data_IF_886086377738
#
_entry.id   IF_886086377738
#
_cell.length_a   1.000
_cell.length_b   1.000
_cell.length_c   1.000
_cell.angle_alpha   90.00
_cell.angle_beta   90.00
_cell.angle_gamma   90.00
#
_symmetry.space_group_name_H-M   'P 1'
#
loop_
_entity.id
_entity.type
_entity.pdbx_description
1 polymer ?
#
# COMPACT_ATOMS: atom_id res chain seq x y z
N UNK A 1 31.55 9.33 -46.04
CA UNK A 1 31.88 8.10 -45.46
C UNK A 1 32.26 8.42 -44.10
N UNK A 2 31.69 8.33 -43.22
CA UNK A 2 32.12 8.18 -41.65
C UNK A 2 30.82 7.80 -41.24
N UNK A 3 30.43 6.18 -40.73
CA UNK A 3 29.56 5.98 -40.18
C UNK A 3 29.70 6.47 -38.38
N UNK A 4 28.63 7.00 -38.19
CA UNK A 4 28.57 7.15 -36.61
C UNK A 4 27.69 6.19 -35.99
N UNK A 5 28.31 5.26 -34.66
CA UNK A 5 27.17 4.44 -34.43
C UNK A 5 25.72 4.68 -33.68
N UNK A 6 24.72 4.03 -34.21
CA UNK A 6 23.81 3.83 -33.21
C UNK A 6 23.56 3.38 -31.99
N UNK A 7 23.06 3.55 -30.77
CA UNK A 7 23.23 3.11 -29.67
C UNK A 7 21.36 2.58 -29.15
N UNK A 8 21.55 1.50 -29.23
CA UNK A 8 19.77 0.29 -28.97
C UNK A 8 20.01 0.39 -27.46
N UNK A 9 18.62 1.27 -27.20
CA UNK A 9 19.03 0.90 -24.99
C UNK A 9 17.30 -0.29 -25.90
N UNK A 10 18.31 -1.63 -25.08
CA UNK A 10 16.69 -2.58 -24.99
C UNK A 10 17.11 -2.52 -23.69
N UNK A 11 15.63 -2.30 -23.09
CA UNK A 11 14.72 -2.68 -21.75
C UNK A 11 15.08 -3.81 -21.22
N UNK A 12 15.30 -4.12 -20.38
CA UNK A 12 15.24 -5.48 -19.43
C UNK A 12 14.33 -5.08 -18.52
N UNK A 13 13.58 -6.11 -18.66
CA UNK A 13 12.35 -6.21 -17.84
C UNK A 13 12.88 -6.99 -16.40
N UNK A 14 12.75 -6.56 -15.07
CA UNK A 14 13.43 -7.33 -14.22
C UNK A 14 12.24 -7.09 -12.98
N UNK A 15 11.45 -7.25 -13.02
CA UNK A 15 10.34 -7.43 -11.93
C UNK A 15 11.24 -7.50 -10.27
N UNK A 16 10.48 -6.76 -9.12
CA UNK A 16 11.06 -6.78 -8.00
C UNK A 16 9.71 -6.98 -7.57
N UNK A 17 9.38 -8.36 -6.89
CA UNK A 17 8.58 -8.13 -5.95
C UNK A 17 9.16 -8.20 -4.37
N UNK A 18 8.95 -7.26 -3.63
CA UNK A 18 9.02 -7.06 -2.46
C UNK A 18 8.06 -8.12 -1.39
N UNK A 19 8.13 -8.85 -1.03
CA UNK A 19 7.39 -9.87 0.00
C UNK A 19 8.73 -10.02 1.43
N UNK A 20 7.47 -8.58 2.22
CA UNK A 20 8.49 -8.68 3.33
C UNK A 20 7.83 -9.75 4.64
N UNK A 21 8.16 -10.57 4.44
CA UNK A 21 7.65 -11.71 5.59
C UNK A 21 8.88 -11.43 6.83
N UNK A 22 7.95 -11.46 7.60
CA UNK A 22 8.90 -12.08 9.15
C UNK A 22 8.72 -13.14 9.28
N UNK A 23 10.38 -13.64 9.86
CA UNK A 23 10.89 -14.61 10.32
C UNK A 23 10.26 -14.35 11.68
N UNK A 24 9.36 -15.97 11.58
CA UNK A 24 9.29 -16.48 13.28
C UNK A 24 9.75 -17.66 13.15
N UNK A 25 10.57 -17.80 14.66
CA UNK A 25 11.15 -19.28 14.80
C UNK A 25 10.35 -20.08 15.24
N UNK A 26 9.87 -20.90 14.65
CA UNK A 26 9.25 -22.12 14.77
C UNK A 26 9.99 -23.24 15.52
N UNK A 27 9.82 -23.35 17.26
CA UNK A 27 10.71 -24.44 17.56
C UNK A 27 9.63 -25.60 17.76
N UNK A 28 10.29 -26.42 17.01
CA UNK A 28 9.20 -28.05 17.51
C UNK A 28 10.37 -28.92 17.75
N UNK A 29 10.32 -29.70 18.69
CA UNK A 29 11.01 -30.74 19.36
C UNK A 29 10.66 -31.90 18.83
N UNK A 30 11.56 -32.66 18.61
CA UNK A 30 11.62 -34.11 18.69
C UNK A 30 12.93 -34.95 19.34
N UNK A 31 12.26 -35.85 19.76
CA UNK A 31 12.90 -36.62 20.62
C UNK A 31 14.56 -36.84 20.36
N UNK A 32 15.62 -37.62 21.12
CA UNK A 32 16.65 -38.47 20.71
C UNK A 32 15.92 -40.09 21.32
N UNK A 33 16.41 -40.73 20.06
CA UNK A 33 16.36 -41.81 20.22
C UNK A 33 17.02 -42.89 21.22
N UNK A 34 16.45 -44.14 21.55
CA UNK A 34 17.06 -44.90 22.81
C UNK A 34 18.66 -45.60 21.91
N UNK A 35 19.45 -45.96 22.26
CA UNK A 35 20.43 -47.28 22.15
C UNK A 35 20.27 -48.15 23.14
N UNK A 36 19.96 -49.52 23.04
CA UNK A 36 20.35 -51.14 23.45
C UNK A 36 21.11 -51.44 24.37
N UNK A 37 20.55 -52.40 24.96
CA UNK A 37 21.11 -53.47 24.82
C UNK A 37 22.11 -54.02 26.05
N UNK A 38 21.73 -54.31 26.95
CA UNK A 38 22.21 -56.05 27.09
C UNK A 38 23.53 -55.89 28.03
N UNK A 39 23.71 -56.06 29.15
CA UNK A 39 24.78 -56.12 30.27
C UNK A 39 24.18 -57.94 30.61
N UNK A 40 24.92 -58.70 29.75
CA UNK A 40 25.58 -60.47 30.12
C UNK A 40 25.04 -60.69 31.68
N UNK A 41 24.29 -62.14 31.67
CA UNK A 41 24.50 -62.76 32.27
C UNK A 41 26.35 -63.54 32.64
N UNK A 42 26.49 -63.11 33.55
CA UNK A 42 27.61 -64.55 34.27
C UNK A 42 27.57 -65.67 35.14
N UNK A 43 27.39 -66.47 33.92
CA UNK A 43 27.58 -68.03 34.37
C UNK A 43 28.67 -68.52 35.17
N UNK A 44 28.59 -68.98 35.81
CA UNK A 44 29.98 -69.20 37.20
C UNK A 44 29.08 -70.89 37.46
N UNK A 45 29.91 -72.02 36.79
CA UNK A 45 29.85 -73.28 37.10
C UNK A 45 30.87 -73.44 37.03
N UNK A 46 31.33 -73.99 38.94
CA UNK A 46 32.37 -74.68 39.44
C UNK A 46 32.15 -75.71 40.18
N UNK A 47 32.02 -76.94 40.00
CA UNK A 47 32.27 -78.21 40.12
C UNK A 47 33.69 -78.17 41.32
N UNK A 48 32.57 -79.17 42.54
CA UNK A 48 33.50 -80.17 43.05
C UNK A 48 35.07 -80.06 43.50
N UNK A 49 35.34 -80.34 44.94
CA UNK A 49 36.07 -80.60 44.99
C UNK A 49 35.69 -81.26 46.57
N UNK A 50 35.74 -82.60 46.53
CA UNK A 50 35.45 -83.56 48.17
C UNK A 50 36.77 -83.43 48.85
N UNK A 51 36.42 -83.32 50.28
CA UNK A 51 36.87 -83.78 51.41
C UNK A 51 36.16 -84.32 52.00
N UNK A 52 36.08 -85.65 51.94
CA UNK A 52 35.08 -86.26 53.22
C UNK A 52 36.49 -86.66 54.79
N UNK A 53 35.78 -86.16 56.00
CA UNK A 53 36.19 -86.55 57.23
C UNK A 53 35.50 -86.46 58.29
N UNK A 54 35.20 -87.98 58.26
CA UNK A 54 34.85 -88.33 60.03
C UNK A 54 33.68 -87.93 60.83
N UNK A 55 32.35 -88.48 60.63
CA UNK A 55 31.30 -88.33 61.66
C UNK A 55 31.68 -89.48 62.31
N UNK A 56 31.33 -89.26 63.84
CA UNK A 56 31.37 -89.85 64.54
C UNK A 56 31.31 -89.60 66.09
N UNK A 57 30.81 -88.04 66.48
CA UNK A 57 30.78 -87.76 67.31
C UNK A 57 29.73 -86.31 67.80
N UNK A 58 29.38 -86.28 66.43
CA UNK A 58 28.52 -84.89 66.20
C UNK A 58 26.67 -84.96 66.39
N UNK A 59 26.49 -86.57 66.77
CA UNK A 59 25.12 -86.36 66.52
C UNK A 59 24.38 -85.76 67.79
N UNK A 60 24.44 -85.56 69.20
CA UNK A 60 24.23 -84.15 69.93
C UNK A 60 24.56 -82.51 69.49
N UNK A 61 25.93 -82.30 68.86
CA UNK A 61 26.15 -81.67 68.18
C UNK A 61 25.65 -80.81 66.50
N UNK A 62 25.14 -81.50 65.65
CA UNK A 62 24.67 -82.28 64.85
C UNK A 62 22.51 -81.31 65.10
N UNK A 63 21.85 -82.19 65.89
CA UNK A 63 20.90 -81.80 66.65
C UNK A 63 21.27 -79.89 66.84
N UNK A 64 22.41 -80.10 67.64
CA UNK A 64 22.21 -78.33 68.19
C UNK A 64 22.41 -77.14 67.20
N UNK A 65 23.17 -78.36 65.90
CA UNK A 65 24.05 -77.22 64.87
C UNK A 65 22.46 -76.81 63.84
N UNK A 66 21.43 -78.44 63.86
CA UNK A 66 20.37 -77.60 63.48
C UNK A 66 19.47 -76.85 64.08
N UNK A 67 18.83 -76.89 65.51
CA UNK A 67 18.91 -75.85 66.46
C UNK A 67 19.04 -74.34 66.23
N UNK A 68 20.52 -74.25 66.31
CA UNK A 68 21.38 -73.63 65.63
C UNK A 68 20.83 -72.47 64.34
N UNK A 69 20.70 -73.35 63.45
CA UNK A 69 20.12 -72.93 62.32
C UNK A 69 18.77 -72.79 61.64
N UNK A 70 17.88 -73.07 62.86
CA UNK A 70 16.29 -72.97 62.98
C UNK A 70 16.80 -71.13 63.55
N UNK A 71 17.41 -71.34 64.38
CA UNK A 71 17.19 -70.52 65.66
C UNK A 71 17.85 -68.69 65.26
N UNK A 72 18.93 -69.76 64.47
CA UNK A 72 19.88 -68.44 63.41
C UNK A 72 18.68 -68.13 61.87
N UNK A 73 18.38 -69.25 61.48
CA UNK A 73 17.31 -68.66 60.45
C UNK A 73 16.02 -67.67 61.19
N UNK A 74 15.60 -68.26 62.11
CA UNK A 74 14.37 -67.27 62.56
C UNK A 74 15.16 -65.49 62.90
N UNK A 75 16.00 -65.53 64.15
CA UNK A 75 16.98 -64.52 63.87
C UNK A 75 17.22 -63.91 62.70
N UNK A 76 17.63 -64.27 61.48
CA UNK A 76 17.80 -63.39 59.99
C UNK A 76 16.28 -63.56 59.58
N UNK A 77 15.45 -64.17 59.38
CA UNK A 77 14.16 -63.21 58.54
C UNK A 77 13.38 -62.53 59.56
N UNK A 78 13.88 -62.59 61.07
CA UNK A 78 13.08 -61.66 61.53
C UNK A 78 13.78 -60.01 61.69
N UNK A 79 15.17 -60.48 61.21
CA UNK A 79 16.28 -59.34 60.88
C UNK A 79 15.81 -58.87 59.54
N UNK A 80 15.71 -59.56 58.23
CA UNK A 80 15.76 -59.10 57.34
C UNK A 80 13.73 -58.66 57.40
N UNK A 81 12.84 -58.78 57.81
CA UNK A 81 11.66 -58.23 58.22
C UNK A 81 11.47 -56.95 58.50
N UNK A 82 12.56 -56.84 59.46
CA UNK A 82 12.80 -55.01 60.39
C UNK A 82 13.47 -54.81 59.53
N UNK A 83 13.97 -55.24 58.71
CA UNK A 83 15.29 -54.08 57.89
C UNK A 83 13.88 -53.92 56.68
N UNK A 84 13.65 -54.47 56.13
CA UNK A 84 12.55 -54.62 54.90
C UNK A 84 11.29 -54.00 55.40
N UNK A 85 10.81 -53.18 56.88
CA UNK A 85 9.75 -52.62 57.26
C UNK A 85 10.51 -51.13 57.51
N UNK A 86 11.72 -50.93 58.20
CA UNK A 86 12.96 -50.04 58.35
C UNK A 86 12.95 -49.35 56.59
N UNK A 87 13.65 -50.18 55.39
CA UNK A 87 13.63 -49.54 54.08
C UNK A 87 12.19 -49.13 53.59
N UNK A 88 11.06 -49.69 53.56
CA UNK A 88 9.59 -49.15 53.50
C UNK A 88 9.40 -47.70 54.11
N UNK A 89 9.80 -47.81 55.80
CA UNK A 89 9.35 -46.81 56.39
C UNK A 89 10.39 -45.58 55.38
N UNK A 90 11.26 -45.66 54.80
CA UNK A 90 12.45 -44.63 54.75
C UNK A 90 11.87 -44.40 53.38
N UNK A 91 11.42 -45.02 52.74
CA UNK A 91 10.81 -44.76 51.54
C UNK A 91 9.53 -44.34 51.03
N UNK A 92 8.46 -44.23 52.57
CA UNK A 92 7.50 -43.99 52.69
C UNK A 92 7.37 -42.07 53.04
N UNK A 93 8.90 -42.06 53.66
CA UNK A 93 8.99 -40.63 54.52
C UNK A 93 9.73 -40.27 53.16
N UNK A 94 11.08 -40.57 52.43
CA UNK A 94 11.34 -40.03 51.13
C UNK A 94 10.59 -39.33 50.26
N UNK A 95 9.36 -40.44 50.11
CA UNK A 95 8.04 -40.15 48.94
C UNK A 95 7.25 -39.03 49.36
N UNK A 96 7.25 -38.94 51.03
CA UNK A 96 6.44 -37.21 51.26
C UNK A 96 7.25 -36.75 50.96
N UNK A 97 8.71 -36.68 51.35
CA UNK A 97 9.37 -35.44 51.43
C UNK A 97 9.67 -34.77 50.01
N UNK A 98 9.78 -35.84 48.85
CA UNK A 98 9.67 -35.53 47.17
C UNK A 98 8.06 -34.86 47.02
N UNK A 99 7.47 -35.46 47.49
CA UNK A 99 5.73 -35.17 47.48
C UNK A 99 5.68 -33.35 48.00
N UNK A 100 6.30 -33.19 48.91
CA UNK A 100 6.09 -31.65 49.64
C UNK A 100 6.88 -30.81 49.38
N UNK A 101 8.23 -30.73 48.89
CA UNK A 101 9.15 -30.16 47.73
C UNK A 101 8.47 -29.79 46.37
N UNK A 102 7.68 -31.13 45.40
CA UNK A 102 6.94 -30.58 44.68
C UNK A 102 5.91 -30.24 44.32
N UNK A 103 4.50 -30.66 45.71
CA UNK A 103 3.67 -29.45 46.58
C UNK A 103 4.52 -27.52 46.14
N UNK A 104 5.43 -27.51 46.73
CA UNK A 104 5.97 -26.34 47.68
C UNK A 104 6.48 -25.74 46.13
N UNK A 105 7.02 -26.35 45.18
CA UNK A 105 7.50 -25.82 43.94
C UNK A 105 6.84 -25.51 42.83
N UNK A 106 5.88 -26.15 42.79
CA UNK A 106 4.22 -26.02 42.40
C UNK A 106 3.63 -24.52 42.53
N UNK A 107 3.54 -23.99 43.47
CA UNK A 107 2.65 -22.90 44.20
C UNK A 107 3.20 -21.96 43.93
N UNK A 108 4.75 -22.02 44.30
CA UNK A 108 5.67 -21.13 43.68
C UNK A 108 5.81 -20.56 41.99
N UNK A 109 5.71 -21.59 41.47
CA UNK A 109 5.45 -21.56 40.03
C UNK A 109 4.05 -20.91 39.43
N UNK A 110 2.77 -21.28 39.54
CA UNK A 110 1.95 -20.93 39.96
C UNK A 110 1.96 -19.50 40.55
N UNK A 111 2.54 -19.07 41.23
CA UNK A 111 2.34 -18.05 41.85
C UNK A 111 3.08 -16.90 40.66
N UNK A 112 4.26 -17.62 40.40
CA UNK A 112 5.09 -16.63 39.46
C UNK A 112 4.10 -16.70 38.20
N UNK A 113 3.91 -17.81 37.69
CA UNK A 113 3.15 -17.62 36.56
C UNK A 113 2.03 -16.65 36.62
N UNK A 114 1.09 -15.84 37.43
CA UNK A 114 0.00 -15.63 38.11
C UNK A 114 0.65 -13.85 37.63
N UNK A 115 1.84 -14.17 38.39
CA UNK A 115 2.87 -12.63 38.37
C UNK A 115 2.99 -12.11 36.75
N UNK A 116 3.21 -13.26 36.16
CA UNK A 116 4.05 -12.53 35.15
C UNK A 116 2.60 -12.48 33.94
N UNK A 117 1.65 -12.87 34.36
CA UNK A 117 0.39 -12.67 33.81
C UNK A 117 0.25 -11.28 34.11
N UNK A 118 0.13 -11.05 35.44
CA UNK A 118 -0.31 -9.38 35.78
C UNK A 118 0.28 -8.40 34.96
N UNK A 119 2.02 -9.09 34.87
CA UNK A 119 2.64 -7.86 34.03
C UNK A 119 2.60 -8.09 32.67
N UNK A 120 2.38 -8.62 32.28
CA UNK A 120 1.48 -8.66 30.40
C UNK A 120 0.66 -8.27 30.35
N UNK A 121 -0.55 -8.52 31.04
CA UNK A 121 -1.88 -7.35 31.23
C UNK A 121 -1.56 -6.06 31.26
N UNK A 122 -0.74 -5.30 32.65
CA UNK A 122 -0.02 -4.21 32.50
C UNK A 122 0.55 -4.20 31.97
N UNK A 123 1.65 -4.67 31.14
CA UNK A 123 2.40 -3.78 29.88
C UNK A 123 1.63 -3.92 28.70
N UNK A 124 0.14 -4.79 28.50
CA UNK A 124 -0.63 -4.21 27.15
C UNK A 124 -1.53 -3.41 27.33
N UNK A 125 -2.12 -3.00 28.71
CA UNK A 125 -2.59 -1.51 28.93
C UNK A 125 -2.03 -0.65 28.66
N UNK A 126 -0.48 -0.49 29.45
CA UNK A 126 0.83 0.59 28.48
C UNK A 126 0.70 0.53 27.25
N UNK A 127 0.47 -0.28 26.38
CA UNK A 127 0.66 -0.34 25.11
C UNK A 127 -0.48 0.45 24.09
N UNK A 128 -1.82 0.01 24.32
CA UNK A 128 -2.92 -0.10 24.52
C UNK A 128 -2.98 1.69 24.78
N UNK A 129 -2.94 2.47 25.85
CA UNK A 129 -2.74 4.01 26.23
C UNK A 129 -1.29 4.52 25.33
N UNK A 130 -0.78 4.33 24.98
CA UNK A 130 0.31 4.57 23.83
C UNK A 130 -0.17 4.91 22.51
N UNK A 131 -1.02 3.67 22.00
CA UNK A 131 -1.46 3.55 20.99
C UNK A 131 -2.48 4.41 20.36
N UNK A 132 -3.35 4.97 21.32
CA UNK A 132 -4.42 5.46 22.12
C UNK A 132 -3.77 7.17 21.91
N UNK A 133 -3.08 7.41 22.58
CA UNK A 133 -2.38 8.08 22.48
C UNK A 133 -1.40 9.26 21.52
N UNK A 134 -0.98 7.97 20.63
CA UNK A 134 -0.27 8.66 19.39
C UNK A 134 -1.96 8.80 18.46
N UNK A 135 -2.30 7.74 18.16
CA UNK A 135 -3.88 8.40 17.31
C UNK A 135 -4.45 9.54 17.57
N UNK A 136 -4.23 9.66 18.89
CA UNK A 136 -5.23 11.00 19.10
C UNK A 136 -3.97 12.17 18.09
N UNK A 137 -2.42 12.33 18.83
CA UNK A 137 -2.13 13.22 18.58
C UNK A 137 -1.48 13.62 16.74
N UNK A 138 -2.11 11.96 16.15
CA UNK A 138 -1.66 12.20 14.87
C UNK A 138 -2.98 12.86 14.10
N UNK A 139 -4.35 12.63 14.57
CA UNK A 139 -5.82 12.74 14.59
C UNK A 139 -5.36 14.63 14.35
N UNK A 140 -5.28 14.96 15.85
CA UNK A 140 -5.13 16.20 16.22
C UNK A 140 -4.20 17.16 14.66
N UNK A 141 -2.68 16.33 14.17
CA UNK A 141 -1.61 17.17 13.42
C UNK A 141 -2.46 17.11 12.12
N UNK A 142 -3.26 15.64 11.43
CA UNK A 142 -3.83 16.22 10.39
C UNK A 142 -4.98 17.33 10.27
N UNK A 143 -5.96 17.11 11.27
CA UNK A 143 -6.71 18.82 11.57
C UNK A 143 -5.98 20.34 11.39
N UNK A 144 -5.04 20.26 11.99
CA UNK A 144 -3.83 21.25 11.95
C UNK A 144 -3.33 21.59 10.16
N UNK A 145 -2.83 20.17 9.65
CA UNK A 145 -2.92 20.32 8.58
C UNK A 145 -3.65 20.41 7.26
N UNK A 146 -4.77 20.00 7.78
CA UNK A 146 -6.01 20.26 6.64
C UNK A 146 -6.51 21.77 6.70
N UNK A 147 -6.59 22.54 8.30
CA UNK A 147 -7.01 23.60 8.34
C UNK A 147 -6.15 24.95 7.46
N UNK A 148 -4.40 24.46 7.46
CA UNK A 148 -3.77 25.15 7.03
C UNK A 148 -3.50 25.48 5.65
N UNK A 149 -3.75 23.81 5.09
CA UNK A 149 -4.31 23.64 3.18
C UNK A 149 -4.84 24.51 3.32
N UNK A 150 -6.39 24.67 3.37
CA UNK A 150 -7.87 25.46 3.26
C UNK A 150 -7.37 26.80 3.16
N UNK A 151 -6.36 27.03 4.22
CA UNK A 151 -6.07 28.71 4.35
C UNK A 151 -5.23 29.25 3.46
N UNK A 152 -4.33 27.88 2.83
CA UNK A 152 -3.40 28.26 1.85
C UNK A 152 -4.52 28.85 0.66
N UNK A 153 -5.21 27.66 0.13
CA UNK A 153 -5.86 27.14 -1.09
C UNK A 153 -6.80 28.80 -1.04
N UNK A 154 -7.62 28.95 0.12
CA UNK A 154 -8.71 30.68 0.42
C UNK A 154 -7.59 31.81 -0.20
N UNK A 155 -6.07 31.71 0.54
CA UNK A 155 -5.30 32.92 0.26
C UNK A 155 -4.48 32.82 -1.14
N UNK A 156 -4.33 31.75 -1.95
CA UNK A 156 -4.00 31.72 -3.46
C UNK A 156 -5.38 31.92 -4.42
N UNK A 157 -6.55 31.51 -3.65
CA UNK A 157 -7.95 32.10 -4.61
C UNK A 157 -8.07 33.50 -4.57
N UNK A 158 -7.83 34.47 -3.62
CA UNK A 158 -8.22 35.75 -3.38
C UNK A 158 -7.09 36.52 -4.01
N UNK A 159 -5.78 36.05 -4.06
CA UNK A 159 -4.49 36.66 -4.93
C UNK A 159 -4.65 36.36 -6.33
N UNK A 160 -5.19 35.34 -6.79
CA UNK A 160 -5.45 34.68 -8.08
C UNK A 160 -6.91 35.61 -8.94
N UNK A 161 -7.72 35.34 -8.00
CA UNK A 161 -8.91 36.64 -8.17
C UNK A 161 -8.66 38.19 -8.74
N UNK A 162 -7.77 38.33 -7.64
CA UNK A 162 -7.17 39.84 -7.76
C UNK A 162 -6.71 40.23 -8.77
N UNK A 163 -5.78 39.00 -9.10
CA UNK A 163 -4.48 39.42 -10.47
C UNK A 163 -5.54 39.65 -11.50
N UNK A 164 -6.55 38.24 -11.63
CA UNK A 164 -7.38 37.93 -12.40
C UNK A 164 -8.31 39.21 -12.96
N UNK A 165 -8.83 40.11 -12.19
CA UNK A 165 -9.40 41.27 -12.32
C UNK A 165 -8.54 42.16 -12.42
N UNK A 166 -7.56 42.66 -12.46
CA UNK A 166 -6.47 43.61 -12.62
C UNK A 166 -6.40 43.58 -14.10
N UNK A 167 -5.84 42.31 -14.68
CA UNK A 167 -5.41 42.04 -15.94
C UNK A 167 -6.20 41.37 -17.06
N UNK A 168 -7.64 40.84 -16.34
CA UNK A 168 -8.71 40.93 -17.38
C UNK A 168 -9.74 41.24 -17.63
N UNK A 169 -9.85 41.64 -16.28
CA UNK A 169 -11.19 42.24 -15.85
C UNK A 169 -12.39 41.55 -14.89
N UNK A 170 -13.62 41.90 -15.02
CA UNK A 170 -14.49 40.74 -14.45
C UNK A 170 -14.86 39.89 -15.01
N UNK A 171 -14.46 39.68 -16.16
CA UNK A 171 -15.63 38.80 -17.06
C UNK A 171 -16.87 39.18 -17.28
N UNK A 172 -17.75 38.08 -18.37
CA UNK A 172 -17.74 36.68 -18.24
C UNK A 172 -16.55 36.88 -19.55
N UNK A 173 -15.40 35.68 -19.16
CA UNK A 173 -14.28 35.44 -20.40
C UNK A 173 -14.32 34.90 -20.98
N UNK A 174 -14.02 34.68 -22.63
CA UNK A 174 -14.07 34.19 -23.60
C UNK A 174 -13.17 33.82 -24.37
N UNK A 175 -12.48 32.50 -24.55
CA UNK A 175 -11.80 31.92 -25.43
C UNK A 175 -11.64 31.71 -27.56
N UNK A 176 -11.28 32.15 -27.75
CA UNK A 176 -11.42 31.63 -29.12
C UNK A 176 -10.33 30.66 -29.40
N UNK A 177 -10.44 29.19 -29.66
CA UNK A 177 -9.37 28.26 -30.21
C UNK A 177 -9.96 27.90 -31.39
N UNK A 178 -8.86 28.51 -32.27
CA UNK A 178 -8.38 27.75 -34.02
C UNK A 178 -7.94 26.53 -33.75
N UNK A 179 -8.62 25.33 -34.57
CA UNK A 179 -8.01 24.20 -34.72
C UNK A 179 -8.03 23.80 -36.02
N UNK A 180 -7.30 23.05 -36.50
CA UNK A 180 -6.89 22.63 -38.25
C UNK A 180 -6.88 20.66 -37.80
N UNK A 181 -7.75 20.47 -39.20
CA UNK A 181 -7.62 18.79 -38.97
C UNK A 181 -6.91 18.23 -39.86
N UNK A 182 -6.01 17.75 -39.81
CA UNK A 182 -5.57 16.81 -41.05
C UNK A 182 -6.00 16.25 -42.26
N UNK A 183 -5.53 16.47 -43.52
CA UNK A 183 -6.85 17.07 -44.44
C UNK A 183 -7.01 15.39 -44.93
N UNK A 184 -6.51 14.49 -43.94
CA UNK A 184 -6.96 12.83 -44.01
C UNK A 184 -8.18 12.69 -43.11
N UNK A 185 -8.73 13.48 -42.49
CA UNK A 185 -9.47 13.40 -41.59
C UNK A 185 -11.12 13.01 -42.25
N UNK A 186 -12.01 12.51 -42.23
CA UNK A 186 -12.66 11.98 -42.50
C UNK A 186 -13.89 13.37 -42.83
N UNK A 187 -14.84 13.59 -43.54
CA UNK A 187 -15.36 14.53 -43.88
C UNK A 187 -16.88 14.15 -43.55
N UNK A 188 -17.93 15.01 -43.09
CA UNK A 188 -19.38 14.84 -43.24
C UNK A 188 -20.05 15.01 -45.39
N UNK A 189 -19.34 16.42 -44.99
CA UNK A 189 -19.24 16.86 -46.94
C UNK A 189 -18.37 18.27 -47.43
N UNK A 190 -18.06 17.84 -48.85
CA UNK A 190 -17.49 17.97 -49.74
C UNK A 190 -17.20 19.58 -49.35
N UNK A 191 -17.81 19.87 -48.98
CA UNK A 191 -17.61 21.59 -48.75
C UNK A 191 -16.87 22.19 -46.69
N UNK A 192 -17.32 20.92 -46.38
CA UNK A 192 -16.73 20.73 -44.87
C UNK A 192 -15.02 21.43 -44.97
N UNK A 193 -14.27 22.43 -44.31
CA UNK A 193 -13.44 23.16 -44.16
C UNK A 193 -12.46 22.45 -43.29
N UNK A 194 -11.12 21.78 -43.51
CA UNK A 194 -10.22 21.50 -42.28
C UNK A 194 -9.99 22.75 -41.25
N UNK A 195 -10.37 23.33 -41.16
CA UNK A 195 -10.14 24.55 -40.00
C UNK A 195 -11.91 25.07 -38.95
N UNK A 196 -11.34 24.93 -38.10
CA UNK A 196 -12.82 25.11 -37.24
C UNK A 196 -12.57 26.35 -36.05
N UNK A 197 -13.63 26.48 -35.85
CA UNK A 197 -13.34 27.63 -34.35
C UNK A 197 -14.15 27.05 -33.08
N UNK A 198 -13.24 26.58 -32.18
CA UNK A 198 -14.36 26.94 -31.04
C UNK A 198 -14.54 28.08 -30.08
N UNK A 199 -15.71 28.15 -29.30
CA UNK A 199 -15.70 29.52 -28.73
C UNK A 199 -16.18 28.67 -26.95
N UNK A 200 -15.18 28.90 -25.93
CA UNK A 200 -15.27 28.20 -24.94
C UNK A 200 -15.77 29.58 -23.91
N UNK A 201 -16.74 29.53 -22.98
CA UNK A 201 -16.66 30.33 -21.72
C UNK A 201 -16.28 30.06 -20.68
N UNK A 202 -15.37 30.81 -20.09
CA UNK A 202 -14.87 30.41 -18.43
C UNK A 202 -16.12 30.59 -17.70
N UNK A 203 -15.72 29.30 -16.50
CA UNK A 203 -16.67 29.56 -14.85
C UNK A 203 -16.14 31.45 -14.48
N UNK A 204 -17.64 31.35 -13.57
CA UNK A 204 -17.18 32.89 -13.12
C UNK A 204 -16.16 32.71 -12.07
N UNK A 205 -15.58 33.87 -12.08
CA UNK A 205 -14.29 34.46 -11.08
C UNK A 205 -14.35 33.57 -9.53
N UNK A 206 -15.74 33.84 -9.60
CA UNK A 206 -16.41 33.79 -8.15
C UNK A 206 -16.42 32.58 -7.48
N UNK A 207 -16.59 31.24 -8.47
CA UNK A 207 -16.16 30.18 -8.09
C UNK A 207 -14.58 29.21 -8.48
N UNK A 208 -14.40 29.79 -9.27
CA UNK A 208 -12.95 28.96 -9.34
C UNK A 208 -12.29 29.80 -9.88
N UNK A 209 -11.69 30.98 -9.34
CA UNK A 209 -10.68 32.34 -9.62
C UNK A 209 -9.48 31.80 -10.07
N UNK A 210 -8.69 30.48 -9.32
CA UNK A 210 -7.64 30.43 -9.38
C UNK A 210 -7.35 29.43 -10.68
N UNK A 211 -7.88 28.66 -11.12
CA UNK A 211 -7.93 28.23 -12.62
C UNK A 211 -8.30 28.69 -13.35
N UNK A 212 -9.34 29.63 -13.43
CA UNK A 212 -10.07 30.81 -14.72
C UNK A 212 -8.45 31.46 -14.89
N UNK A 213 -7.55 32.01 -13.59
CA UNK A 213 -6.67 33.01 -13.91
C UNK A 213 -5.39 31.85 -14.46
N UNK A 214 -5.27 30.94 -14.06
CA UNK A 214 -4.45 30.03 -14.29
C UNK A 214 -4.12 29.51 -16.41
N UNK A 215 -5.46 29.17 -16.56
CA UNK A 215 -6.24 28.68 -17.64
C UNK A 215 -5.38 30.28 -18.40
N UNK A 216 -6.16 31.23 -18.08
CA UNK A 216 -5.44 32.65 -19.03
C UNK A 216 -4.72 33.31 -19.40
N UNK A 217 -3.74 33.08 -18.03
CA UNK A 217 -2.26 33.19 -17.93
C UNK A 217 -1.97 32.04 -19.45
N UNK A 218 -1.85 30.81 -19.34
CA UNK A 218 -1.21 29.73 -20.48
C UNK A 218 -2.03 30.53 -21.75
N UNK A 219 -3.29 31.02 -21.92
CA UNK A 219 -3.99 31.25 -23.25
C UNK A 219 -3.26 33.00 -23.96
N UNK A 220 -2.62 33.74 -22.62
CA UNK A 220 -2.15 35.13 -22.99
C UNK A 220 -0.73 35.16 -23.19
N UNK A 221 -0.34 33.96 -22.67
CA UNK A 221 1.25 33.41 -23.10
C UNK A 221 1.40 32.48 -24.25
N UNK A 222 0.38 32.43 -24.69
CA UNK A 222 0.21 31.20 -26.30
C UNK A 222 0.95 30.15 -26.16
N UNK A 223 0.60 29.48 -24.60
CA UNK A 223 1.16 28.16 -24.46
C UNK A 223 0.96 26.97 -25.02
N UNK A 224 -0.64 27.51 -25.41
CA UNK A 224 -1.21 26.54 -26.46
C UNK A 224 -1.24 26.39 -27.94
N UNK A 225 -0.62 27.30 -28.69
CA UNK A 225 -0.40 27.59 -30.00
C UNK A 225 0.53 27.00 -30.60
N UNK A 226 0.31 26.14 -31.70
CA UNK A 226 0.93 24.73 -32.17
C UNK A 226 0.67 23.25 -31.30
N UNK A 227 -0.15 23.69 -30.54
CA UNK A 227 -0.28 22.23 -29.72
C UNK A 227 -1.19 21.35 -30.21
N UNK A 228 -1.94 20.50 -29.73
CA UNK A 228 -3.14 19.27 -30.17
C UNK A 228 -3.95 18.60 -29.32
N UNK A 229 -5.35 18.37 -29.75
CA UNK A 229 -6.36 17.40 -29.23
C UNK A 229 -5.60 16.00 -29.85
N UNK A 230 -5.10 15.39 -28.79
CA UNK A 230 -4.26 14.19 -29.13
C UNK A 230 -4.66 12.79 -28.65
N UNK A 231 -5.59 13.19 -27.57
CA UNK A 231 -6.49 11.38 -27.36
C UNK A 231 -7.72 12.11 -27.44
N UNK A 232 -8.94 10.94 -27.37
CA UNK A 232 -10.30 10.26 -27.80
C UNK A 232 -10.70 9.58 -26.73
N UNK A 233 -10.71 9.73 -25.73
CA UNK A 233 -10.85 8.54 -24.55
C UNK A 233 -12.66 8.13 -24.61
N UNK A 234 -13.36 8.54 -25.81
CA UNK A 234 -15.19 8.50 -25.69
C UNK A 234 -15.67 9.39 -24.78
N UNK A 235 -15.14 9.46 -24.04
CA UNK A 235 -16.54 10.54 -23.29
C UNK A 235 -15.57 11.91 -22.55
N UNK A 236 -13.93 12.01 -23.31
CA UNK A 236 -13.40 13.30 -22.83
C UNK A 236 -12.49 13.15 -24.35
N UNK A 237 -12.53 14.36 -24.97
CA UNK A 237 -11.47 15.03 -25.89
C UNK A 237 -9.90 15.89 -25.07
N UNK A 238 -9.27 15.16 -25.10
CA UNK A 238 -7.82 15.82 -24.38
C UNK A 238 -6.82 16.27 -25.32
N UNK A 239 -6.82 17.43 -25.13
CA UNK A 239 -5.45 18.40 -25.40
C UNK A 239 -4.53 19.05 -24.72
N UNK A 240 -3.68 19.57 -25.28
CA UNK A 240 -2.57 19.86 -24.30
C UNK A 240 -1.37 19.56 -25.14
N UNK A 241 0.37 19.68 -24.37
CA UNK A 241 1.56 20.10 -25.06
C UNK A 241 1.82 18.81 -26.47
N UNK A 242 1.23 18.10 -26.98
CA UNK A 242 1.40 17.32 -27.61
C UNK A 242 1.86 17.51 -29.43
N UNK A 243 2.55 17.02 -30.25
CA UNK A 243 3.02 17.29 -31.54
C UNK A 243 1.56 17.49 -32.81
N UNK A 244 1.22 17.71 -33.65
CA UNK A 244 0.36 17.55 -34.67
C UNK A 244 1.03 17.75 -35.83
N UNK A 245 -0.07 17.36 -37.14
CA UNK A 245 0.27 16.64 -38.30
C UNK A 245 0.90 18.12 -38.94
N UNK A 246 0.88 19.64 -38.42
CA UNK A 246 1.59 20.47 -39.47
C UNK A 246 2.91 20.82 -38.60
N UNK A 247 3.48 20.82 -37.51
CA UNK A 247 4.49 20.63 -36.54
C UNK A 247 5.32 18.94 -36.76
N UNK A 248 6.57 18.81 -36.88
CA UNK A 248 7.74 17.73 -36.40
C UNK A 248 7.49 17.48 -34.79
N UNK A 249 7.45 16.39 -34.31
CA UNK A 249 7.49 16.29 -33.26
C UNK A 249 8.24 17.31 -32.10
N UNK A 250 7.83 18.07 -31.59
CA UNK A 250 8.50 19.02 -30.82
C UNK A 250 8.73 18.96 -29.16
N UNK A 251 9.91 18.47 -28.35
CA UNK A 251 9.96 18.43 -27.33
C UNK A 251 10.01 19.72 -26.39
N UNK A 252 10.13 20.72 -27.23
CA UNK A 252 9.93 22.08 -26.56
C UNK A 252 8.50 21.97 -26.47
N UNK A 253 7.48 21.07 -26.88
CA UNK A 253 5.95 21.92 -26.01
C UNK A 253 5.40 21.54 -25.01
N UNK A 254 6.47 20.61 -24.07
CA UNK A 254 6.24 20.39 -22.57
C UNK A 254 7.02 21.76 -22.35
N UNK A 255 8.28 21.97 -22.41
CA UNK A 255 9.26 22.36 -21.82
C UNK A 255 8.75 24.04 -21.87
N UNK A 256 8.66 24.34 -22.51
CA UNK A 256 7.56 26.24 -22.69
C UNK A 256 6.87 26.12 -21.09
N UNK A 257 5.65 25.58 -21.34
CA UNK A 257 4.56 24.94 -19.99
C UNK A 257 5.47 25.31 -18.90
N UNK A 258 6.62 24.27 -18.36
CA UNK A 258 7.47 24.15 -17.35
C UNK A 258 8.52 25.42 -16.83
N UNK A 259 8.52 25.92 -18.32
CA UNK A 259 9.92 27.03 -17.93
C UNK A 259 8.85 28.29 -17.91
N UNK A 260 7.65 28.57 -17.99
CA UNK A 260 6.93 29.16 -17.76
C UNK A 260 6.22 28.90 -16.20
N UNK A 261 6.50 28.07 -15.38
CA UNK A 261 5.54 27.49 -14.67
C UNK A 261 4.16 27.57 -14.18
N UNK A 262 3.76 27.05 -15.81
CA UNK A 262 2.11 26.92 -15.70
C UNK A 262 2.10 25.21 -16.45
N UNK A 263 2.64 24.37 -15.85
CA UNK A 263 2.72 23.00 -16.01
C UNK A 263 1.80 22.51 -15.57
N UNK A 264 1.12 22.51 -14.44
CA UNK A 264 0.73 22.37 -13.48
C UNK A 264 -0.28 23.22 -12.26
N UNK A 265 -1.60 23.11 -12.10
CA UNK A 265 -2.01 24.05 -11.47
C UNK A 265 -1.84 23.64 -10.10
N UNK A 266 -1.91 24.67 -8.89
CA UNK A 266 -1.30 24.31 -7.40
C UNK A 266 -1.91 23.53 -6.52
N UNK A 267 -3.76 23.64 -6.85
CA UNK A 267 -4.46 22.22 -6.20
C UNK A 267 -5.60 22.45 -6.79
N UNK A 268 -6.28 21.52 -6.98
CA UNK A 268 -7.88 20.99 -7.49
C UNK A 268 -9.56 21.89 -7.22
N UNK A 269 -9.23 23.25 -7.89
CA UNK A 269 -10.30 23.95 -7.48
C UNK A 269 -11.72 23.30 -8.25
N UNK A 270 -12.47 23.53 -7.53
CA UNK A 270 -13.76 22.73 -7.61
C UNK A 270 -15.05 23.22 -7.70
N UNK A 271 -15.96 23.27 -7.58
CA UNK A 271 -17.29 24.06 -8.09
C UNK A 271 -18.18 23.11 -7.89
N UNK A 272 -19.30 22.50 -7.60
CA UNK A 272 -20.23 21.80 -7.74
C UNK A 272 -21.36 22.25 -8.52
N UNK A 273 -21.26 24.03 -8.78
CA UNK A 273 -22.10 24.72 -9.28
C UNK A 273 -21.65 24.92 -10.81
N UNK A 274 -20.78 24.38 -11.03
CA UNK A 274 -19.88 24.76 -12.43
C UNK A 274 -19.51 22.80 -12.68
N UNK A 275 -20.28 22.12 -12.54
CA UNK A 275 -20.06 20.00 -12.83
C UNK A 275 -19.70 19.87 -14.04
N UNK A 276 -19.31 18.39 -13.93
CA UNK A 276 -18.50 18.25 -15.57
C UNK A 276 -19.31 17.45 -16.34
N UNK A 277 -20.54 18.22 -17.03
CA UNK A 277 -21.51 18.35 -17.96
C UNK A 277 -20.69 18.00 -19.48
N UNK A 278 -22.18 17.54 -20.54
CA UNK A 278 -21.42 17.73 -21.74
C UNK A 278 -20.88 19.06 -22.55
N UNK A 279 -19.78 19.15 -23.00
CA UNK A 279 -19.18 20.53 -23.48
C UNK A 279 -18.67 21.01 -22.38
N UNK A 280 -18.44 20.44 -21.35
CA UNK A 280 -17.42 20.91 -20.40
C UNK A 280 -16.26 21.12 -20.52
N UNK A 281 -15.13 22.25 -20.43
CA UNK A 281 -13.83 21.86 -19.91
C UNK A 281 -13.07 21.66 -18.96
N UNK A 282 -12.11 20.32 -18.47
CA UNK A 282 -11.48 20.59 -17.33
C UNK A 282 -10.15 20.42 -17.37
N UNK A 283 -9.51 20.48 -16.46
CA UNK A 283 -7.95 19.90 -16.31
C UNK A 283 -7.73 18.37 -16.19
N UNK A 284 -7.04 18.02 -17.05
CA UNK A 284 -6.57 16.59 -16.51
C UNK A 284 -5.46 16.37 -15.45
N UNK A 285 -5.23 15.58 -15.00
CA UNK A 285 -4.50 14.65 -13.71
C UNK A 285 -4.62 15.41 -12.48
N UNK A 286 -3.76 15.07 -11.94
CA UNK A 286 -3.44 15.43 -10.51
C UNK A 286 -2.20 15.76 -9.85
N UNK A 287 -1.96 16.66 -9.44
CA UNK A 287 -2.69 18.10 -9.95
C UNK A 287 -2.56 18.31 -11.31
N UNK A 288 -3.70 19.21 -11.76
CA UNK A 288 -4.22 19.17 -12.77
C UNK A 288 -3.32 20.17 -14.12
N UNK A 289 -3.55 19.87 -15.33
CA UNK A 289 -2.00 20.23 -16.22
C UNK A 289 -1.12 19.89 -17.07
N UNK A 290 -1.10 20.14 -17.72
CA UNK A 290 -0.75 21.35 -18.96
C UNK A 290 -2.20 21.29 -19.77
N UNK A 291 -2.83 19.95 -20.18
CA UNK A 291 -3.60 18.90 -20.46
C UNK A 291 -4.89 19.40 -19.77
N UNK A 292 -5.47 19.85 -21.15
CA UNK A 292 -6.99 19.81 -20.52
C UNK A 292 -8.11 18.82 -21.27
N UNK A 293 -9.51 18.91 -21.06
CA UNK A 293 -10.00 18.03 -22.07
C UNK A 293 -11.24 19.13 -22.10
N UNK A 294 -12.35 18.42 -23.00
CA UNK A 294 -14.25 18.56 -23.59
C UNK A 294 -14.69 17.65 -23.02
N UNK A 295 -15.48 17.53 -22.43
CA UNK A 295 -16.54 16.32 -21.85
C UNK A 295 -17.26 16.33 -23.04
N UNK A 296 -17.59 15.21 -23.40
CA UNK A 296 -18.24 14.75 -24.86
C UNK A 296 -19.54 13.99 -23.91
N UNK A 297 -20.15 14.16 -22.96
CA UNK A 297 -21.30 13.86 -22.00
C UNK A 297 -20.89 13.84 -20.95
N UNK A 298 -21.60 13.78 -19.78
CA UNK A 298 -21.86 14.02 -18.64
C UNK A 298 -20.84 13.10 -17.86
N UNK A 299 -20.04 13.67 -17.17
CA UNK A 299 -18.77 12.96 -16.58
C UNK A 299 -18.91 13.62 -14.88
N UNK A 300 -19.86 14.32 -14.36
CA UNK A 300 -19.98 14.76 -13.11
C UNK A 300 -19.66 13.27 -12.23
N UNK A 301 -19.64 12.49 -12.46
CA UNK A 301 -19.04 11.14 -11.07
C UNK A 301 -17.93 10.77 -11.56
N UNK A 302 -17.19 10.87 -12.51
CA UNK A 302 -16.26 10.13 -12.83
C UNK A 302 -15.06 11.06 -12.88
N UNK A 303 -14.97 12.64 -12.56
CA UNK A 303 -14.50 13.87 -12.41
C UNK A 303 -14.65 14.68 -12.08
N UNK A 304 -15.58 14.31 -11.19
CA UNK A 304 -16.06 15.15 -10.18
C UNK A 304 -15.39 14.43 -8.59
N UNK A 305 -16.28 15.05 -7.39
CA UNK A 305 -15.56 14.66 -5.92
C UNK A 305 -15.69 13.31 -6.15
N UNK A 306 -15.02 12.38 -5.67
CA UNK A 306 -14.68 10.97 -5.48
C UNK A 306 -14.69 9.65 -6.91
N UNK A 307 -14.06 10.92 -8.08
CA UNK A 307 -13.78 9.98 -9.23
C UNK A 307 -12.71 10.99 -10.20
N UNK A 308 -11.72 10.39 -10.52
CA UNK A 308 -11.17 9.15 -11.51
C UNK A 308 -9.99 8.59 -10.39
N UNK A 309 -10.41 7.53 -9.77
CA UNK A 309 -9.94 7.15 -8.31
C UNK A 309 -8.92 7.86 -7.41
N UNK A 310 -9.37 8.84 -7.33
CA UNK A 310 -9.14 9.25 -6.14
C UNK A 310 -8.37 8.54 -5.26
N UNK A 311 -6.49 9.10 -5.18
CA UNK A 311 -6.29 7.93 -4.38
C UNK A 311 -5.93 8.06 -2.96
N UNK A 312 -6.39 9.20 -2.01
CA UNK A 312 -5.86 9.89 -1.20
C UNK A 312 -7.07 10.66 -0.24
N UNK A 313 -7.65 11.39 -1.40
CA UNK A 313 -8.40 12.46 -0.74
C UNK A 313 -9.62 12.21 -1.25
N UNK A 314 -11.01 11.78 -0.82
CA UNK A 314 -12.04 11.64 -1.64
C UNK A 314 -12.43 12.73 -2.21
N UNK A 315 -12.50 13.98 -1.81
CA UNK A 315 -13.08 15.50 -2.01
C UNK A 315 -12.33 15.88 -2.82
N UNK A 316 -11.53 15.21 -3.57
CA UNK A 316 -10.71 15.84 -4.64
C UNK A 316 -11.12 15.69 -6.28
N UNK A 317 -11.25 16.21 -6.86
CA UNK A 317 -12.28 16.67 -8.08
C UNK A 317 -11.18 17.00 -9.49
N UNK A 318 -11.51 16.97 -10.62
CA UNK A 318 -10.81 17.58 -11.98
C UNK A 318 -11.53 18.90 -11.60
N UNK A 319 -10.53 20.19 -11.64
CA UNK A 319 -11.35 21.53 -11.84
C UNK A 319 -12.05 21.76 -13.49
N UNK A 320 -13.14 22.05 -13.16
CA UNK A 320 -14.17 22.13 -14.28
C UNK A 320 -14.15 23.93 -14.94
N UNK A 321 -13.60 23.87 -15.32
CA UNK A 321 -13.14 25.83 -15.55
C UNK A 321 -13.95 26.50 -17.14
N UNK A 322 -14.36 25.62 -17.63
CA UNK A 322 -14.77 26.16 -19.17
C UNK A 322 -15.93 25.74 -19.39
N UNK A 323 -16.90 26.27 -20.47
CA UNK A 323 -17.83 25.28 -21.43
C UNK A 323 -17.80 25.93 -22.73
N UNK A 324 -18.13 25.22 -23.54
CA UNK A 324 -18.26 25.33 -25.19
C UNK A 324 -19.05 25.90 -25.18
N UNK A 325 -19.21 27.27 -25.95
CA UNK A 325 -20.32 27.87 -26.44
C UNK A 325 -21.13 28.31 -27.59
N UNK A 326 -19.93 28.11 -28.54
CA UNK A 326 -20.14 27.83 -30.36
C UNK A 326 -18.96 27.32 -30.91
N UNK A 327 -19.48 26.38 -31.62
CA UNK A 327 -18.19 25.17 -32.34
C UNK A 327 -18.71 23.73 -31.77
N UNK A 328 -19.61 23.56 -31.78
CA UNK A 328 -20.29 22.34 -30.82
C UNK A 328 -20.05 21.06 -32.39
N UNK A 329 -20.18 21.18 -33.47
CA UNK A 329 -20.09 20.81 -34.60
C UNK A 329 -18.50 20.14 -34.75
N UNK A 330 -17.81 21.30 -34.61
CA UNK A 330 -16.06 20.97 -34.41
C UNK A 330 -15.64 19.94 -33.41
N UNK A 331 -16.29 20.17 -32.18
CA UNK A 331 -16.00 19.05 -30.89
C UNK A 331 -16.74 17.58 -30.78
N UNK A 332 -17.78 18.04 -32.20
CA UNK A 332 -18.27 16.28 -32.73
C UNK A 332 -17.61 15.80 -33.57
N UNK A 333 -16.89 16.53 -34.37
CA UNK A 333 -15.83 16.04 -35.36
C UNK A 333 -15.03 15.48 -34.63
N UNK A 334 -14.40 16.77 -33.59
CA UNK A 334 -12.97 15.45 -33.43
C UNK A 334 -13.67 14.03 -32.16
N UNK A 335 -14.68 14.34 -31.82
CA UNK A 335 -15.18 12.50 -31.26
C UNK A 335 -15.37 11.68 -32.07
N UNK A 336 -15.85 12.03 -33.39
CA UNK A 336 -15.50 11.04 -34.41
C UNK A 336 -14.11 10.47 -34.78
N UNK A 337 -13.19 11.34 -34.37
CA UNK A 337 -11.31 10.95 -34.61
C UNK A 337 -11.21 9.36 -34.63
N UNK A 338 -10.60 8.97 -35.61
CA UNK A 338 -10.27 7.53 -35.71
C UNK A 338 -9.17 7.82 -34.11
N UNK A 339 -9.05 6.18 -33.64
CA UNK A 339 -8.21 5.99 -32.56
C UNK A 339 -6.88 4.97 -33.13
N UNK A 340 -5.95 5.18 -32.75
CA UNK A 340 -4.58 4.20 -32.38
C UNK A 340 -4.99 2.97 -32.13
N UNK A 341 -5.14 1.52 -31.50
CA UNK A 341 -5.47 0.74 -30.72
C UNK A 341 -4.85 0.94 -29.84
N UNK A 342 -4.66 0.38 -28.50
CA UNK A 342 -4.38 0.52 -27.41
C UNK A 342 -5.14 0.89 -26.28
N UNK A 343 -4.91 1.00 -25.21
CA UNK A 343 -5.13 1.81 -23.83
C UNK A 343 -5.27 3.12 -23.65
N UNK A 344 -4.76 3.41 -24.04
CA UNK A 344 -4.47 5.23 -24.09
C UNK A 344 -5.53 5.75 -25.00
N UNK A 345 -6.23 5.40 -25.92
CA UNK A 345 -6.85 6.24 -26.79
C UNK A 345 -6.05 7.29 -27.55
N UNK A 346 -4.89 7.33 -27.85
CA UNK A 346 -4.34 8.17 -28.78
C UNK A 346 -5.67 8.21 -30.10
N UNK A 347 -5.77 9.56 -30.32
CA UNK A 347 -5.87 10.18 -31.81
C UNK A 347 -5.13 9.23 -32.85
N UNK A 348 -5.65 8.51 -34.10
CA UNK A 348 -4.69 8.28 -34.78
C UNK A 348 -4.02 9.89 -35.65
N UNK A 349 -5.16 10.75 -36.48
CA UNK A 349 -4.39 12.60 -36.78
C UNK A 349 -4.74 13.34 -35.38
N UNK A 350 -3.40 13.65 -34.52
CA UNK A 350 -3.91 14.74 -33.77
C UNK A 350 -4.74 15.87 -34.49
N UNK A 351 -5.71 16.22 -34.03
CA UNK A 351 -5.64 17.90 -34.48
C UNK A 351 -5.40 18.92 -33.64
N UNK A 352 -4.30 19.97 -34.96
CA UNK A 352 -3.74 21.18 -34.34
C UNK A 352 -4.42 22.18 -33.71
N UNK A 353 -3.78 22.82 -32.74
CA UNK A 353 -4.38 23.63 -32.19
C UNK A 353 -4.16 25.30 -32.66
N UNK A 354 -4.20 25.86 -33.97
CA UNK A 354 -3.69 26.71 -34.46
C UNK A 354 -3.29 28.26 -33.47
N UNK A 355 -4.40 28.52 -32.71
CA UNK A 355 -4.40 29.43 -31.69
C UNK A 355 -5.33 29.58 -30.71
N UNK A 356 -4.58 30.12 -29.49
CA UNK A 356 -5.77 30.58 -28.53
C UNK A 356 -5.81 32.19 -28.30
N UNK A 357 -7.27 32.45 -28.36
CA UNK A 357 -7.22 33.95 -28.25
C UNK A 357 -7.92 34.58 -26.73
N UNK A 358 -8.33 35.52 -25.88
CA UNK A 358 -8.77 35.65 -25.31
C UNK A 358 -9.51 36.78 -26.50
N UNK A 359 -10.82 36.52 -25.82
CA UNK A 359 -11.87 37.58 -26.72
C UNK A 359 -12.37 38.91 -25.44
N UNK A 360 -11.57 39.83 -26.05
CA UNK A 360 -12.47 40.99 -25.07
C UNK A 360 -13.70 41.55 -25.33
N UNK A 361 -14.28 41.24 -24.21
CA UNK A 361 -15.87 41.16 -23.51
C UNK A 361 -16.19 43.16 -25.01
N UNK A 362 -17.14 43.41 -25.84
CA UNK A 362 -17.72 44.73 -26.29
C UNK A 362 -18.27 44.77 -25.15
#
# INVERSE_FOLDING_TARGET
MKYRKEYSIQESDDGVEVTGGADLPQAFADEPSHPKAGIRRARAEQRSRANSINTSWMLPFGVLMVLVLIASYVLVSKHEDNLVKHLQRDEKIHQQEISREFDVRFSELQAENDKLRQQLHHHQDLQNQLDESRENDLKKQIEQLTAYKKKMQQNIQLMSKTALLEKFGPGPHRVEIKVQFDPSFPKESENEEDTGTIIIELAPVEELPHVVYWFLEQVNRKLYDLTSFHRNAGHVIQGGPAPNFLSPPNPQLHKRFKDSGFDSILFQEYSAKFPHVQYTLGFAGRPGGPDFYISTRDNSINHGPGGQSSYEDPSEADPCFAKVVEGFDVVNRMQRSPIKPGWYKAMQNNVAILSMRILQGR
#
